data_IF_004651967181
#
_entry.id   IF_004651967181
#
_cell.length_a   1.000
_cell.length_b   1.000
_cell.length_c   1.000
_cell.angle_alpha   90.00
_cell.angle_beta   90.00
_cell.angle_gamma   90.00
#
_symmetry.space_group_name_H-M   'P 1'
#
loop_
_entity.id
_entity.type
_entity.pdbx_description
1 polymer ?
#
# COMPACT_ATOMS: atom_id res chain seq x y z
N UNK A 1 -22.16 -14.34 11.02
CA UNK A 1 -23.21 -13.19 10.46
C UNK A 1 -22.86 -12.25 9.39
N UNK A 2 -23.34 -11.84 8.31
CA UNK A 2 -23.08 -10.64 7.51
C UNK A 2 -23.45 -10.08 7.48
N UNK A 3 -22.82 -8.47 7.86
CA UNK A 3 -23.54 -6.75 8.07
C UNK A 3 -23.15 -5.91 6.70
N UNK A 4 -23.78 -5.45 5.48
CA UNK A 4 -22.93 -5.23 4.58
C UNK A 4 -23.91 -3.32 5.02
N UNK A 5 -22.78 -2.19 4.64
CA UNK A 5 -23.65 -0.85 4.80
C UNK A 5 -23.30 -0.23 3.50
N UNK A 6 -23.21 0.56 2.99
CA UNK A 6 -23.39 1.45 1.25
C UNK A 6 -23.65 2.91 1.62
N UNK A 7 -22.91 3.46 0.96
CA UNK A 7 -23.43 5.33 0.89
C UNK A 7 -24.53 5.01 -0.33
N UNK A 8 -25.56 5.55 0.72
CA UNK A 8 -26.93 5.53 0.14
C UNK A 8 -26.34 6.79 -1.38
N UNK A 9 -27.04 6.35 -2.55
CA UNK A 9 -27.08 7.39 -3.52
C UNK A 9 -27.40 8.64 -3.48
N UNK A 10 -28.32 9.19 -2.81
CA UNK A 10 -28.96 10.87 -2.39
C UNK A 10 -28.70 11.27 -1.67
N UNK A 11 -27.45 11.28 -1.29
CA UNK A 11 -26.05 12.33 -0.59
C UNK A 11 -25.17 12.31 -0.59
N UNK A 12 -24.79 13.69 -1.34
CA UNK A 12 -23.22 14.25 -1.04
C UNK A 12 -22.12 13.85 -1.96
N UNK A 13 -22.70 13.54 -3.57
CA UNK A 13 -21.43 13.93 -4.61
C UNK A 13 -21.41 14.78 -4.45
N UNK A 14 -21.84 16.31 -4.39
CA UNK A 14 -21.75 18.09 -4.62
C UNK A 14 -20.80 18.13 -3.81
N UNK A 15 -20.72 17.70 -2.31
CA UNK A 15 -19.43 18.37 -1.58
C UNK A 15 -18.00 17.97 -1.93
N UNK A 16 -17.90 17.24 -2.24
CA UNK A 16 -16.83 16.69 -2.66
C UNK A 16 -15.61 17.00 -3.78
N UNK A 17 -16.48 17.86 -4.50
CA UNK A 17 -15.65 18.14 -5.88
C UNK A 17 -15.76 20.31 -5.65
N UNK A 18 -16.39 20.71 -4.62
CA UNK A 18 -16.60 22.00 -4.67
C UNK A 18 -14.94 22.83 -3.56
N UNK A 19 -13.95 22.75 -4.29
CA UNK A 19 -12.55 23.55 -3.93
C UNK A 19 -11.20 23.14 -4.63
N UNK A 20 -11.44 23.74 -6.11
CA UNK A 20 -10.86 24.34 -6.85
C UNK A 20 -11.25 25.39 -7.95
N UNK A 21 -10.52 26.26 -8.02
CA UNK A 21 -11.15 27.39 -8.54
C UNK A 21 -10.88 27.16 -10.42
N UNK A 22 -12.33 26.43 -11.33
CA UNK A 22 -11.56 26.49 -12.68
C UNK A 22 -12.80 25.71 -12.77
N UNK A 23 -14.17 26.21 -12.62
CA UNK A 23 -15.05 25.96 -13.39
C UNK A 23 -16.15 26.74 -13.87
N UNK A 24 -15.82 27.98 -15.32
CA UNK A 24 -16.99 28.22 -16.39
C UNK A 24 -16.92 27.67 -17.33
N UNK A 25 -17.72 26.38 -17.52
CA UNK A 25 -18.05 25.26 -18.52
C UNK A 25 -18.46 24.28 -18.67
N UNK A 26 -19.47 24.20 -17.62
CA UNK A 26 -20.45 23.05 -17.42
C UNK A 26 -21.66 22.98 -16.70
N UNK A 27 -22.35 24.23 -17.77
CA UNK A 27 -24.20 24.58 -17.54
C UNK A 27 -24.63 24.64 -18.59
N UNK A 28 -24.70 23.97 -19.61
CA UNK A 28 -25.54 24.30 -20.99
C UNK A 28 -25.78 22.67 -21.44
N UNK A 29 -26.79 22.19 -20.91
CA UNK A 29 -27.36 20.46 -21.07
C UNK A 29 -28.17 19.82 -20.60
N UNK A 30 -28.89 20.80 -19.22
CA UNK A 30 -29.71 19.95 -18.92
C UNK A 30 -30.68 20.72 -18.30
N UNK A 31 -32.26 21.11 -19.13
CA UNK A 31 -33.46 21.45 -19.07
C UNK A 31 -34.18 21.14 -19.68
N UNK A 32 -35.50 20.62 -19.26
CA UNK A 32 -36.59 19.53 -19.82
C UNK A 32 -36.21 18.33 -19.58
N UNK A 33 -37.07 17.33 -19.31
CA UNK A 33 -38.75 17.34 -19.06
C UNK A 33 -38.82 16.51 -17.69
N UNK A 34 -39.65 17.29 -16.85
CA UNK A 34 -41.04 17.27 -16.64
C UNK A 34 -41.53 16.11 -15.60
N UNK A 35 -42.04 16.48 -14.13
CA UNK A 35 -42.34 15.36 -13.38
C UNK A 35 -43.44 14.79 -13.80
N UNK A 36 -43.86 13.19 -13.68
CA UNK A 36 -44.87 12.87 -13.24
C UNK A 36 -44.90 11.27 -12.34
N UNK A 37 -45.91 12.14 -11.37
CA UNK A 37 -45.50 11.15 -9.66
C UNK A 37 -46.54 9.68 -10.29
N UNK A 38 -46.59 7.88 -9.34
CA UNK A 38 -46.93 7.79 -9.25
C UNK A 38 -48.15 6.78 -10.12
N UNK A 39 -47.90 5.38 -10.35
CA UNK A 39 -49.16 4.75 -10.57
C UNK A 39 -48.82 3.39 -10.19
N UNK A 40 -49.05 2.32 -9.33
CA UNK A 40 -49.24 1.06 -8.56
C UNK A 40 -49.43 -0.08 -9.13
N UNK A 41 -49.27 -1.20 -9.51
CA UNK A 41 -50.03 -2.20 -9.52
C UNK A 41 -50.08 -2.97 -11.01
N UNK A 42 -49.48 -3.82 -11.21
CA UNK A 42 -50.60 -5.44 -11.92
C UNK A 42 -50.59 -5.57 -13.68
N UNK A 43 -50.81 -7.19 -13.74
CA UNK A 43 -49.75 -7.46 -15.01
C UNK A 43 -50.75 -8.02 -16.07
N UNK A 44 -50.34 -8.23 -16.87
CA UNK A 44 -51.06 -9.19 -18.00
C UNK A 44 -50.57 -10.19 -19.81
N UNK A 45 -50.59 -11.23 -19.24
CA UNK A 45 -49.77 -12.01 -20.50
C UNK A 45 -50.51 -12.00 -21.82
N UNK A 46 -50.17 -11.94 -23.13
CA UNK A 46 -50.05 -12.48 -23.62
C UNK A 46 -49.16 -12.39 -25.08
N UNK A 47 -48.74 -13.44 -25.56
CA UNK A 47 -48.29 -14.64 -26.51
C UNK A 47 -48.50 -14.05 -27.85
N UNK A 48 -47.19 -14.01 -28.52
CA UNK A 48 -47.24 -15.26 -29.51
C UNK A 48 -45.64 -15.14 -30.64
N UNK A 49 -45.20 -15.85 -30.83
CA UNK A 49 -43.89 -16.86 -31.45
C UNK A 49 -43.51 -15.77 -32.68
N UNK A 50 -42.54 -15.57 -33.02
CA UNK A 50 -41.37 -15.85 -34.42
C UNK A 50 -40.09 -15.53 -34.91
N UNK A 51 -39.38 -16.03 -34.72
CA UNK A 51 -38.15 -15.73 -35.58
C UNK A 51 -37.24 -14.65 -35.35
N UNK A 52 -35.91 -14.33 -35.44
CA UNK A 52 -34.83 -14.98 -36.27
C UNK A 52 -33.52 -15.12 -35.97
N UNK A 53 -33.06 -16.69 -35.95
CA UNK A 53 -31.43 -16.84 -35.80
C UNK A 53 -30.76 -16.17 -36.88
N UNK A 54 -29.25 -15.22 -36.35
CA UNK A 54 -28.05 -15.91 -37.83
C UNK A 54 -27.16 -14.27 -36.71
N UNK A 55 -25.83 -15.39 -36.77
CA UNK A 55 -24.70 -14.67 -37.54
C UNK A 55 -23.90 -15.02 -36.52
N UNK A 56 -23.04 -16.56 -36.52
CA UNK A 56 -21.75 -17.25 -36.28
C UNK A 56 -20.79 -17.49 -37.20
N UNK A 57 -19.56 -16.45 -37.42
CA UNK A 57 -18.59 -17.23 -38.24
C UNK A 57 -17.81 -16.32 -38.50
N UNK A 58 -16.68 -15.73 -37.85
CA UNK A 58 -15.45 -15.20 -38.64
C UNK A 58 -14.38 -15.39 -37.03
N UNK A 59 -13.36 -16.23 -36.69
CA UNK A 59 -12.43 -16.34 -37.12
C UNK A 59 -10.95 -17.95 -36.92
N UNK A 60 -11.41 -18.76 -37.50
CA UNK A 60 -10.06 -19.49 -37.26
C UNK A 60 -9.10 -18.79 -37.82
N UNK A 61 -7.56 -18.68 -37.58
CA UNK A 61 -6.54 -18.82 -37.58
C UNK A 61 -5.37 -18.28 -36.74
N UNK A 62 -5.08 -19.14 -35.99
CA UNK A 62 -3.54 -18.99 -35.10
C UNK A 62 -2.56 -20.27 -35.41
N UNK A 63 -1.40 -19.87 -36.10
CA UNK A 63 -0.47 -21.11 -36.75
C UNK A 63 0.08 -21.37 -35.17
N UNK A 64 0.24 -22.61 -34.31
CA UNK A 64 1.01 -22.47 -33.44
C UNK A 64 2.74 -23.17 -33.41
N UNK A 65 3.49 -22.16 -33.86
CA UNK A 65 4.96 -22.79 -34.40
C UNK A 65 5.47 -23.20 -32.86
N UNK A 66 5.56 -24.62 -32.75
CA UNK A 66 6.20 -25.10 -31.67
C UNK A 66 7.81 -24.92 -32.00
N UNK A 67 8.45 -24.17 -30.60
CA UNK A 67 9.64 -23.65 -30.64
C UNK A 67 10.28 -24.55 -29.28
N UNK A 68 10.92 -25.73 -29.67
CA UNK A 68 11.53 -26.32 -28.88
C UNK A 68 12.61 -25.79 -27.88
N UNK A 69 12.69 -25.64 -26.64
CA UNK A 69 13.78 -25.12 -25.85
C UNK A 69 14.20 -26.36 -25.02
N UNK A 70 15.11 -26.96 -25.28
CA UNK A 70 15.86 -27.92 -24.54
C UNK A 70 17.24 -26.86 -23.53
N UNK A 71 16.89 -26.59 -22.31
CA UNK A 71 17.59 -25.90 -21.36
C UNK A 71 18.44 -27.45 -20.56
N UNK A 72 19.54 -27.36 -20.52
CA UNK A 72 20.45 -28.08 -20.25
C UNK A 72 20.70 -27.69 -18.73
N UNK A 73 20.35 -28.26 -17.84
CA UNK A 73 20.43 -27.67 -16.02
C UNK A 73 21.97 -28.00 -16.15
N UNK A 74 22.95 -27.07 -15.54
CA UNK A 74 24.02 -27.41 -14.73
C UNK A 74 23.60 -27.14 -13.27
N UNK A 75 23.87 -28.65 -12.78
CA UNK A 75 23.87 -28.34 -11.42
C UNK A 75 25.26 -28.43 -10.90
N UNK A 76 25.42 -27.07 -10.04
CA UNK A 76 26.28 -27.32 -9.15
C UNK A 76 25.62 -27.73 -7.63
N UNK A 77 26.15 -28.94 -6.90
CA UNK A 77 25.90 -29.36 -5.83
C UNK A 77 26.86 -28.75 -4.71
N UNK A 78 26.59 -27.82 -3.80
CA UNK A 78 27.15 -28.06 -2.69
C UNK A 78 26.87 -27.85 -1.60
N UNK A 79 26.85 -30.04 -1.22
CA UNK A 79 26.18 -30.42 0.27
C UNK A 79 26.98 -29.75 1.32
N UNK A 80 26.19 -29.37 2.30
CA UNK A 80 26.34 -29.41 2.90
C UNK A 80 25.70 -30.10 4.68
N UNK A 81 26.80 -30.45 5.10
CA UNK A 81 25.91 -31.36 6.77
C UNK A 81 24.99 -30.94 7.06
N UNK A 82 23.82 -31.50 7.84
CA UNK A 82 23.36 -30.95 9.29
C UNK A 82 24.20 -31.48 10.36
N UNK A 83 24.58 -30.38 11.55
CA UNK A 83 25.40 -30.60 12.24
C UNK A 83 24.52 -29.98 13.03
N UNK A 84 23.80 -30.74 14.60
CA UNK A 84 23.03 -30.15 15.45
C UNK A 84 24.26 -29.60 16.42
N UNK A 85 24.08 -28.03 16.73
CA UNK A 85 24.69 -27.22 17.44
C UNK A 85 23.89 -26.77 18.40
N UNK A 86 23.99 -26.32 19.47
CA UNK A 86 23.29 -25.51 20.35
C UNK A 86 24.30 -24.40 20.67
N UNK A 87 23.62 -23.37 20.33
CA UNK A 87 25.02 -21.97 20.71
C UNK A 87 25.25 -21.32 19.88
N UNK A 88 25.18 -20.04 19.58
CA UNK A 88 26.05 -18.94 18.79
C UNK A 88 25.17 -17.79 18.13
N UNK A 89 25.10 -17.04 18.67
CA UNK A 89 24.96 -15.89 18.73
C UNK A 89 24.65 -14.96 17.40
N UNK A 90 23.61 -15.35 16.93
CA UNK A 90 22.80 -14.94 15.65
C UNK A 90 21.62 -13.60 16.39
N UNK A 91 22.21 -12.24 14.94
CA UNK A 91 20.32 -11.54 15.99
C UNK A 91 18.86 -11.99 15.27
N UNK A 92 18.10 -11.41 15.59
CA UNK A 92 16.67 -11.79 15.28
C UNK A 92 16.50 -11.19 13.95
N UNK A 93 15.79 -12.63 13.51
CA UNK A 93 15.53 -11.90 11.75
C UNK A 93 13.47 -11.70 11.46
N UNK A 94 13.31 -10.94 10.37
CA UNK A 94 11.89 -11.35 10.04
C UNK A 94 11.73 -12.74 9.92
N UNK A 95 12.15 -13.58 9.45
CA UNK A 95 12.24 -15.02 8.47
C UNK A 95 11.61 -15.66 10.54
N UNK A 96 12.88 -15.49 11.24
CA UNK A 96 12.61 -16.21 12.99
C UNK A 96 11.20 -15.95 13.64
N UNK A 97 11.07 -14.81 13.11
CA UNK A 97 9.47 -14.21 13.72
C UNK A 97 8.39 -14.57 12.93
N UNK A 98 8.74 -15.73 11.86
CA UNK A 98 7.62 -16.51 11.42
C UNK A 98 7.38 -15.72 9.61
N UNK A 99 7.81 -14.90 9.23
CA UNK A 99 7.20 -14.04 7.88
C UNK A 99 8.23 -13.97 6.85
N UNK A 100 8.04 -14.93 5.61
CA UNK A 100 9.14 -15.26 4.38
C UNK A 100 8.97 -14.29 3.32
N UNK A 101 9.90 -13.34 3.23
CA UNK A 101 9.59 -12.33 2.53
C UNK A 101 9.73 -13.08 1.02
N UNK A 102 10.86 -13.69 0.86
CA UNK A 102 11.24 -14.66 0.15
C UNK A 102 10.26 -15.64 -0.71
N UNK A 103 9.53 -16.29 -0.18
CA UNK A 103 8.64 -16.88 -0.24
C UNK A 103 6.81 -15.98 -1.14
N UNK A 104 6.81 -14.81 -0.22
CA UNK A 104 5.84 -13.64 -0.87
C UNK A 104 6.53 -13.26 -2.28
N UNK A 105 7.56 -13.04 -2.34
CA UNK A 105 8.17 -12.47 -3.48
C UNK A 105 7.87 -13.79 -4.75
N UNK A 106 8.05 -14.93 -4.28
CA UNK A 106 8.18 -16.31 -5.33
C UNK A 106 6.97 -16.34 -5.95
N UNK A 107 5.60 -16.33 -4.89
CA UNK A 107 4.48 -16.09 -5.11
C UNK A 107 4.19 -15.20 -6.00
N UNK A 108 4.67 -13.83 -6.19
CA UNK A 108 4.22 -12.79 -6.80
C UNK A 108 4.74 -12.73 -8.14
N UNK A 109 5.93 -13.32 -8.61
CA UNK A 109 6.62 -14.00 -9.87
C UNK A 109 5.87 -15.52 -10.23
N UNK A 110 5.26 -16.41 -9.55
CA UNK A 110 3.89 -17.18 -10.41
C UNK A 110 3.13 -16.56 -10.92
N UNK A 111 2.40 -15.80 -10.10
CA UNK A 111 0.86 -14.99 -10.37
C UNK A 111 1.37 -14.15 -11.71
N UNK A 112 2.56 -13.41 -11.97
CA UNK A 112 2.48 -12.66 -12.76
C UNK A 112 3.01 -13.29 -13.87
N UNK A 113 3.12 -14.78 -13.96
CA UNK A 113 3.21 -15.65 -15.40
C UNK A 113 1.46 -16.52 -15.43
N UNK A 114 0.86 -16.24 -14.15
CA UNK A 114 -0.76 -16.69 -15.00
C UNK A 114 -1.48 -15.45 -15.26
N UNK A 115 -1.06 -14.39 -14.95
CA UNK A 115 -1.84 -12.71 -14.87
C UNK A 115 -0.34 -11.98 -15.14
N UNK A 116 -0.48 -12.14 -16.47
CA UNK A 116 0.43 -10.49 -16.66
C UNK A 116 0.23 -9.24 -16.72
N UNK A 117 0.60 -8.47 -16.19
CA UNK A 117 0.25 -7.10 -15.44
C UNK A 117 0.31 -7.17 -13.49
N UNK A 118 0.51 -7.79 -13.24
CA UNK A 118 0.73 -8.06 -11.78
C UNK A 118 2.01 -8.19 -11.19
N UNK A 119 2.61 -7.08 -10.35
CA UNK A 119 4.04 -6.92 -10.01
C UNK A 119 4.12 -5.33 -9.10
N UNK A 120 3.70 -4.91 -9.72
CA UNK A 120 3.64 -3.41 -9.25
C UNK A 120 2.50 -3.15 -8.11
N UNK A 121 2.26 -1.83 -7.36
CA UNK A 121 1.98 -1.34 -6.19
C UNK A 121 0.66 -1.43 -6.21
N UNK A 122 -0.04 -0.87 -7.53
CA UNK A 122 -1.43 -1.25 -8.02
C UNK A 122 -1.60 -1.88 -8.96
N UNK A 123 -3.12 -2.20 -9.48
CA UNK A 123 -3.95 -2.85 -10.59
C UNK A 123 -4.59 -1.79 -11.60
N UNK A 124 -3.85 -1.52 -12.77
CA UNK A 124 -4.17 -0.47 -13.77
C UNK A 124 -5.25 -1.09 -14.60
N UNK A 125 -6.72 -0.60 -14.81
CA UNK A 125 -8.31 -0.93 -15.71
C UNK A 125 -8.21 0.03 -16.18
N UNK A 126 -8.38 -0.02 -17.86
CA UNK A 126 -8.51 1.31 -18.06
C UNK A 126 -9.69 1.26 -18.57
N UNK A 127 -10.28 2.86 -18.11
CA UNK A 127 -11.41 3.66 -18.44
C UNK A 127 -11.58 4.90 -19.11
N UNK A 128 -12.29 4.92 -20.21
CA UNK A 128 -12.34 6.15 -21.23
C UNK A 128 -10.69 6.46 -21.70
N UNK A 129 -10.37 7.45 -21.63
CA UNK A 129 -8.73 8.51 -21.78
C UNK A 129 -7.93 8.30 -20.22
N UNK A 130 -8.25 7.33 -19.44
CA UNK A 130 -7.87 7.08 -18.03
C UNK A 130 -7.97 5.79 -17.71
N UNK A 131 -7.05 5.04 -16.43
CA UNK A 131 -6.92 4.09 -15.73
C UNK A 131 -7.62 4.54 -14.69
N UNK A 132 -8.59 3.33 -14.10
CA UNK A 132 -8.91 3.24 -12.85
C UNK A 132 -7.40 2.30 -12.17
N UNK A 133 -7.17 2.64 -11.15
CA UNK A 133 -6.41 1.76 -10.30
C UNK A 133 -6.91 1.36 -8.96
N UNK A 134 -6.20 -0.09 -8.87
CA UNK A 134 -6.78 -0.19 -7.81
C UNK A 134 -5.61 -1.02 -6.87
N UNK A 135 -6.03 -1.13 -5.41
CA UNK A 135 -4.95 -1.76 -4.45
C UNK A 135 -5.52 -2.26 -3.56
N UNK A 136 -5.42 -3.27 -2.82
CA UNK A 136 -6.02 -3.91 -1.55
C UNK A 136 -5.01 -4.16 -0.54
N UNK A 137 -5.02 -4.07 0.80
CA UNK A 137 -4.02 -4.41 1.39
C UNK A 137 -4.95 -4.58 3.40
N UNK A 138 -3.66 -5.65 4.09
CA UNK A 138 -4.84 -5.32 5.42
C UNK A 138 -3.50 -4.44 6.80
N UNK A 139 -3.97 -4.59 7.50
CA UNK A 139 -2.97 -4.10 8.25
C UNK A 139 -1.94 -4.73 9.32
N UNK A 140 -1.85 -5.88 8.96
CA UNK A 140 -1.27 -7.11 10.02
C UNK A 140 -0.77 -7.25 10.80
N UNK A 141 0.18 -7.78 11.62
CA UNK A 141 0.46 -8.15 12.87
C UNK A 141 0.36 -6.99 14.24
N UNK A 142 0.49 -5.67 12.93
CA UNK A 142 0.21 -4.49 14.11
C UNK A 142 -1.29 -4.55 14.81
N UNK A 143 -2.10 -5.23 14.25
CA UNK A 143 -3.40 -5.67 15.31
C UNK A 143 -3.18 -6.32 16.48
N UNK A 144 -2.20 -6.84 16.69
CA UNK A 144 -2.12 -7.99 17.90
C UNK A 144 -1.35 -6.86 18.58
N UNK A 145 -0.90 -5.57 18.87
CA UNK A 145 -0.44 -4.59 19.35
C UNK A 145 -2.00 -4.30 20.05
N UNK A 146 -2.71 -3.77 18.56
CA UNK A 146 -3.66 -2.88 18.92
C UNK A 146 -4.68 -3.66 20.05
N UNK A 147 -4.55 -5.28 19.95
CA UNK A 147 -5.53 -6.12 20.91
C UNK A 147 -4.77 -5.42 22.58
N UNK A 148 -3.48 -5.76 22.42
CA UNK A 148 -2.61 -5.59 23.84
C UNK A 148 -2.70 -3.97 24.49
N UNK A 149 -2.84 -3.43 23.64
CA UNK A 149 -2.61 -1.66 24.20
C UNK A 149 -4.29 -1.71 24.10
N UNK A 150 -5.10 -1.81 23.87
CA UNK A 150 -6.46 -1.15 23.47
C UNK A 150 -6.75 0.09 22.53
N UNK A 151 -5.66 0.09 21.83
CA UNK A 151 -5.75 1.01 20.70
C UNK A 151 -6.32 1.00 19.59
N UNK A 152 -7.27 1.35 19.01
CA UNK A 152 -8.35 1.17 17.90
C UNK A 152 -8.44 2.05 16.98
N UNK A 153 -8.53 3.44 17.81
CA UNK A 153 -9.14 4.28 17.03
C UNK A 153 -8.14 5.24 15.70
N UNK A 154 -6.79 4.38 15.85
CA UNK A 154 -5.68 4.89 14.53
C UNK A 154 -5.44 3.80 13.76
N UNK A 155 -5.81 2.16 13.75
CA UNK A 155 -5.82 1.23 13.08
C UNK A 155 -6.26 1.04 11.88
N UNK A 156 -7.20 1.90 11.97
CA UNK A 156 -8.31 2.14 10.45
C UNK A 156 -7.74 3.08 9.48
N UNK A 157 -7.20 4.00 10.05
CA UNK A 157 -5.74 4.86 9.40
C UNK A 157 -4.97 4.26 8.61
N UNK A 158 -3.99 2.92 9.96
CA UNK A 158 -3.29 1.77 8.69
C UNK A 158 -3.82 1.29 7.53
N UNK A 159 -5.05 0.61 8.20
CA UNK A 159 -5.61 0.31 6.89
C UNK A 159 -5.54 0.88 5.36
N UNK A 160 -6.05 2.37 5.31
CA UNK A 160 -6.60 2.86 4.53
C UNK A 160 -5.05 3.50 4.18
N UNK A 161 -3.98 4.05 5.15
CA UNK A 161 -2.67 4.21 4.26
C UNK A 161 -2.07 3.56 3.30
N UNK A 162 -2.14 1.98 3.75
CA UNK A 162 -1.63 0.84 2.87
C UNK A 162 -1.99 0.87 1.71
N UNK A 163 -3.35 0.90 1.32
CA UNK A 163 -4.28 0.75 0.58
C UNK A 163 -3.63 2.06 -0.61
N UNK A 164 -4.02 3.56 0.33
CA UNK A 164 -3.97 4.56 -0.77
C UNK A 164 -2.36 4.62 -1.05
N UNK A 165 -1.62 4.60 -0.33
CA UNK A 165 0.10 5.07 -0.70
C UNK A 165 0.43 3.99 -1.56
N UNK A 166 -0.14 2.64 -2.24
CA UNK A 166 0.13 2.21 -3.06
C UNK A 166 -0.34 2.72 -4.32
N UNK A 167 -1.22 2.80 -4.53
CA UNK A 167 -2.26 3.11 -5.57
C UNK A 167 -1.40 5.11 -6.31
N UNK A 168 -1.31 5.35 -5.31
CA UNK A 168 -0.33 7.07 -5.49
C UNK A 168 0.79 6.91 -6.51
N UNK A 169 1.43 5.76 -6.29
CA UNK A 169 2.62 5.81 -6.53
C UNK A 169 2.66 5.82 -7.94
N UNK A 170 1.46 5.59 -8.95
CA UNK A 170 1.36 5.01 -10.08
C UNK A 170 0.35 6.93 -10.66
N UNK A 171 0.85 7.79 -9.86
CA UNK A 171 0.11 9.04 -9.50
C UNK A 171 -1.39 9.72 -9.92
N UNK A 172 -1.93 8.41 -9.28
CA UNK A 172 -3.53 7.59 -9.30
C UNK A 172 -3.66 8.86 -7.79
N UNK A 173 -5.14 9.24 -8.34
CA UNK A 173 -5.73 10.32 -7.29
C UNK A 173 -6.72 9.58 -6.55
N UNK A 174 -6.98 8.97 -5.75
CA UNK A 174 -7.68 8.12 -4.51
C UNK A 174 -9.16 8.73 -5.24
N UNK A 175 -10.45 7.83 -5.14
CA UNK A 175 -11.80 8.42 -5.47
C UNK A 175 -12.41 7.57 -4.14
N UNK A 176 -12.49 6.42 -4.07
CA UNK A 176 -13.34 5.96 -2.96
C UNK A 176 -12.47 4.00 -2.47
N UNK A 177 -13.07 4.18 -1.11
CA UNK A 177 -12.06 3.16 0.09
C UNK A 177 -13.51 1.91 -0.15
N UNK A 178 -13.50 1.03 0.05
CA UNK A 178 -14.03 -0.27 1.31
C UNK A 178 -13.22 -0.67 1.71
N UNK A 179 -14.29 -1.24 3.13
CA UNK A 179 -13.29 -2.10 4.03
C UNK A 179 -13.86 -3.96 4.17
N UNK A 180 -13.53 -4.47 4.55
CA UNK A 180 -13.94 -5.68 5.26
C UNK A 180 -13.59 -5.88 6.92
N UNK A 181 -14.32 -5.96 7.42
CA UNK A 181 -13.76 -6.56 9.03
C UNK A 181 -14.42 -7.98 9.55
N UNK A 182 -13.78 -8.37 9.99
CA UNK A 182 -13.95 -10.01 10.75
C UNK A 182 -13.18 -9.84 11.63
N UNK A 183 -14.12 -10.71 12.78
CA UNK A 183 -13.73 -11.18 13.99
C UNK A 183 -14.89 -11.79 14.35
N UNK A 184 -14.51 -12.84 15.90
CA UNK A 184 -15.03 -14.11 16.51
C UNK A 184 -16.59 -13.53 16.78
N UNK A 185 -16.59 -12.30 17.82
CA UNK A 185 -17.61 -11.71 18.00
C UNK A 185 -17.52 -10.28 17.90
N UNK A 186 -18.94 -9.73 17.54
CA UNK A 186 -19.11 -8.35 17.30
C UNK A 186 -18.92 -7.30 18.51
N UNK A 187 -18.38 -6.58 18.29
CA UNK A 187 -18.31 -5.90 19.43
C UNK A 187 -18.29 -4.29 19.03
N UNK A 188 -19.56 -3.92 19.03
CA UNK A 188 -19.97 -2.32 18.40
C UNK A 188 -19.15 -1.22 18.60
N UNK A 189 -18.52 -1.07 19.92
CA UNK A 189 -18.13 0.06 20.32
C UNK A 189 -16.72 0.24 19.83
N UNK A 190 -16.25 -0.87 20.02
CA UNK A 190 -14.50 -1.40 19.56
C UNK A 190 -14.73 -0.98 17.70
N UNK A 191 -15.76 -1.19 17.01
CA UNK A 191 -15.52 -1.89 15.78
C UNK A 191 -16.03 -0.29 15.10
N UNK A 192 -16.92 0.34 16.08
CA UNK A 192 -16.92 2.14 15.68
C UNK A 192 -15.85 2.92 15.85
N UNK A 193 -15.23 2.30 17.22
CA UNK A 193 -13.74 2.92 16.87
C UNK A 193 -12.81 2.68 16.15
N UNK A 194 -12.83 1.96 15.47
CA UNK A 194 -11.88 1.06 14.19
C UNK A 194 -12.53 1.91 13.02
N UNK A 195 -13.76 1.89 12.78
CA UNK A 195 -14.53 2.70 11.31
C UNK A 195 -14.02 4.36 11.66
N UNK A 196 -14.16 4.60 12.77
CA UNK A 196 -13.76 6.47 12.80
C UNK A 196 -12.51 6.58 12.08
N UNK A 197 -11.41 5.50 12.38
CA UNK A 197 -10.23 5.32 12.36
C UNK A 197 -9.92 5.45 10.91
N UNK A 198 -10.80 4.92 9.70
CA UNK A 198 -11.07 4.32 8.61
C UNK A 198 -11.59 6.21 8.11
N UNK A 199 -12.81 6.39 8.36
CA UNK A 199 -13.19 7.63 7.98
C UNK A 199 -12.46 8.79 8.05
N UNK A 200 -11.40 8.80 9.16
CA UNK A 200 -10.23 9.38 8.88
C UNK A 200 -9.29 9.44 8.10
N UNK A 201 -8.60 8.13 7.70
CA UNK A 201 -7.98 7.63 6.86
C UNK A 201 -8.63 8.41 5.46
N UNK A 202 -9.45 7.83 4.86
CA UNK A 202 -10.12 8.61 3.87
C UNK A 202 -10.79 9.94 3.34
N UNK A 203 -10.54 10.47 4.52
CA UNK A 203 -10.38 11.99 4.30
C UNK A 203 -8.78 12.85 4.44
N UNK A 204 -8.01 12.19 5.41
CA UNK A 204 -6.87 12.63 4.52
C UNK A 204 -6.35 12.15 3.26
N UNK A 205 -6.82 10.93 2.47
CA UNK A 205 -6.61 10.59 1.47
C UNK A 205 -7.14 11.71 0.42
N UNK A 206 -8.39 12.49 0.68
CA UNK A 206 -8.95 12.90 -0.25
C UNK A 206 -10.27 11.37 -0.51
N UNK A 207 -10.88 10.60 -0.37
CA UNK A 207 -11.46 9.90 -0.89
C UNK A 207 -12.61 9.49 -0.02
N UNK A 208 -13.66 8.78 -0.40
CA UNK A 208 -15.10 8.40 -0.25
C UNK A 208 -15.05 7.05 0.90
N UNK A 209 -15.55 6.59 1.92
CA UNK A 209 -15.76 5.25 2.47
C UNK A 209 -16.71 4.83 1.55
N UNK A 210 -16.68 4.43 0.28
CA UNK A 210 -18.07 3.75 -0.37
C UNK A 210 -18.83 2.48 0.57
N UNK A 211 -18.54 1.63 1.56
CA UNK A 211 -19.21 1.29 2.10
C UNK A 211 -17.99 -0.28 2.50
N UNK A 212 -18.87 -0.91 3.09
CA UNK A 212 -17.95 -2.18 3.57
C UNK A 212 -18.90 -3.24 4.25
N UNK A 213 -18.20 -4.72 4.97
CA UNK A 213 -18.77 -5.66 5.04
C UNK A 213 -18.42 -5.65 6.64
N UNK A 214 -18.96 -6.84 7.29
CA UNK A 214 -18.69 -6.67 8.89
C UNK A 214 -18.92 -8.36 9.26
N UNK A 215 -18.11 -9.60 9.41
CA UNK A 215 -18.40 -10.88 9.19
C UNK A 215 -18.04 -11.16 10.85
N UNK A 216 -19.22 -11.59 11.37
CA UNK A 216 -18.97 -12.39 12.70
C UNK A 216 -18.43 -14.02 12.57
N UNK A 217 -17.47 -14.91 13.09
CA UNK A 217 -16.81 -15.83 12.67
C UNK A 217 -16.41 -16.88 13.43
N UNK A 218 -17.34 -17.40 14.78
CA UNK A 218 -16.79 -17.84 16.18
C UNK A 218 -16.13 -19.05 15.65
N UNK A 219 -14.78 -19.34 16.46
CA UNK A 219 -14.34 -20.56 15.86
C UNK A 219 -13.14 -20.44 14.93
N UNK A 220 -12.91 -19.08 14.55
CA UNK A 220 -11.86 -18.88 13.18
C UNK A 220 -11.49 -18.08 13.66
N UNK A 221 -11.72 -17.21 14.37
CA UNK A 221 -11.17 -15.92 15.36
C UNK A 221 -10.84 -16.24 16.83
N UNK A 222 -9.82 -15.84 17.07
CA UNK A 222 -10.25 -15.61 18.85
C UNK A 222 -11.13 -14.46 19.21
N UNK A 223 -11.55 -14.99 20.43
CA UNK A 223 -12.35 -14.05 20.93
C UNK A 223 -11.48 -12.52 21.74
N UNK A 224 -12.02 -11.42 21.36
CA UNK A 224 -11.47 -10.00 21.12
C UNK A 224 -10.56 -9.57 20.00
N UNK A 225 -10.39 -10.80 18.80
CA UNK A 225 -9.69 -10.56 18.10
C UNK A 225 -10.15 -10.38 16.50
N UNK A 226 -9.72 -9.03 15.77
CA UNK A 226 -10.80 -8.99 14.70
C UNK A 226 -9.30 -8.80 13.66
N UNK A 227 -9.75 -8.75 12.19
CA UNK A 227 -9.02 -8.56 11.22
C UNK A 227 -9.36 -7.43 10.08
N UNK A 228 -8.80 -6.96 9.32
CA UNK A 228 -9.15 -5.68 8.53
C UNK A 228 -8.91 -6.45 6.94
N UNK A 229 -9.38 -5.90 5.90
CA UNK A 229 -8.57 -5.66 4.61
C UNK A 229 -9.59 -4.29 3.97
N UNK A 230 -8.99 -3.88 3.28
CA UNK A 230 -8.74 -2.85 2.90
C UNK A 230 -8.90 -2.55 1.18
N UNK A 231 -9.93 -1.71 0.57
CA UNK A 231 -9.66 -2.05 -1.03
C UNK A 231 -10.03 -0.19 -1.34
N UNK A 232 -8.84 0.29 -2.32
CA UNK A 232 -8.52 1.18 -2.46
C UNK A 232 -9.29 1.49 -4.04
N UNK A 233 -9.65 2.23 -5.01
CA UNK A 233 -9.72 2.57 -5.99
C UNK A 233 -9.40 4.19 -6.59
N UNK A 234 -8.49 4.34 -7.06
CA UNK A 234 -8.36 5.99 -7.63
C UNK A 234 -8.35 5.81 -9.08
N UNK A 235 -7.69 7.11 -9.82
CA UNK A 235 -7.99 6.75 -11.35
C UNK A 235 -6.92 8.35 -11.19
N UNK A 236 -6.52 7.76 -12.57
CA UNK A 236 -5.02 8.65 -13.17
C UNK A 236 -5.20 8.79 -14.93
N UNK A 237 -4.69 10.01 -15.73
CA UNK A 237 -5.08 10.07 -17.02
C UNK A 237 -3.86 9.05 -17.38
N UNK A 238 -4.00 8.42 -18.95
CA UNK A 238 -3.57 7.09 -19.11
C UNK A 238 -1.45 7.96 -19.55
N UNK A 239 -1.43 9.33 -19.81
CA UNK A 239 -0.49 10.26 -20.39
C UNK A 239 0.06 10.82 -19.29
N UNK A 240 -0.38 10.39 -17.78
CA UNK A 240 -0.09 11.06 -16.31
C UNK A 240 0.45 9.72 -15.61
N UNK A 241 0.53 8.57 -15.94
CA UNK A 241 0.96 7.55 -15.29
C UNK A 241 2.34 7.17 -15.43
N UNK A 242 2.83 7.31 -13.55
CA UNK A 242 4.19 7.34 -13.14
C UNK A 242 4.48 6.07 -13.37
N UNK A 243 5.52 5.32 -14.28
CA UNK A 243 6.00 4.19 -14.30
C UNK A 243 6.92 3.74 -14.17
N UNK A 244 8.44 5.13 -13.86
CA UNK A 244 9.48 4.40 -13.28
C UNK A 244 10.42 4.86 -14.77
N UNK A 245 9.94 4.60 -16.41
CA UNK A 245 10.31 4.26 -17.55
C UNK A 245 11.44 4.93 -18.11
N UNK A 246 11.28 6.23 -17.28
CA UNK A 246 12.41 7.25 -17.97
C UNK A 246 13.66 7.65 -16.91
N UNK A 247 13.03 6.53 -15.60
CA UNK A 247 14.67 7.09 -14.72
C UNK A 247 15.59 6.74 -15.42
N UNK A 248 16.76 7.43 -15.12
CA UNK A 248 18.29 7.13 -15.44
C UNK A 248 19.45 7.48 -14.58
N UNK A 249 20.40 6.87 -14.73
CA UNK A 249 21.32 7.07 -13.71
C UNK A 249 21.69 8.67 -13.34
N UNK A 250 21.69 9.02 -12.59
CA UNK A 250 22.05 10.54 -11.87
C UNK A 250 20.56 11.28 -11.68
N UNK A 251 19.76 10.39 -11.76
CA UNK A 251 18.06 10.59 -11.18
C UNK A 251 18.40 10.55 -9.69
N UNK A 252 17.55 11.80 -8.65
CA UNK A 252 17.89 12.07 -7.60
C UNK A 252 16.59 11.03 -6.90
N UNK A 253 16.89 10.31 -5.60
CA UNK A 253 16.06 10.00 -4.68
C UNK A 253 15.31 10.89 -3.34
N UNK A 254 14.29 11.14 -3.32
CA UNK A 254 13.66 11.63 -2.04
C UNK A 254 12.68 11.34 -1.66
N UNK A 255 12.86 11.65 0.05
CA UNK A 255 12.32 10.53 0.97
C UNK A 255 11.40 11.07 1.77
N UNK A 256 10.59 10.86 1.72
CA UNK A 256 9.63 11.21 2.51
C UNK A 256 9.22 10.57 4.07
N UNK A 257 9.67 11.13 5.11
CA UNK A 257 9.58 10.67 6.13
C UNK A 257 8.55 9.79 6.46
N UNK A 258 8.66 9.05 7.52
CA UNK A 258 7.52 7.83 8.33
C UNK A 258 7.51 8.50 10.03
N UNK A 259 6.18 7.72 9.85
CA UNK A 259 5.55 8.06 11.23
C UNK A 259 6.51 7.25 12.64
N UNK A 260 7.38 6.23 12.16
CA UNK A 260 7.56 5.01 13.28
C UNK A 260 7.18 4.29 11.60
N UNK A 261 7.56 2.68 12.41
CA UNK A 261 7.46 1.56 11.90
C UNK A 261 5.97 1.08 10.82
N UNK A 262 5.41 2.52 10.68
CA UNK A 262 4.06 1.92 9.84
C UNK A 262 3.28 0.56 9.69
N UNK A 263 2.87 0.17 9.16
CA UNK A 263 2.21 -1.61 9.10
C UNK A 263 3.24 -2.29 9.47
N UNK A 264 3.59 -2.39 9.00
CA UNK A 264 5.25 -3.37 8.71
C UNK A 264 6.11 -3.33 9.87
N UNK A 265 6.42 -5.13 9.30
CA UNK A 265 7.73 -5.87 10.58
C UNK A 265 7.32 -6.20 11.94
N UNK A 266 5.70 -6.06 11.80
CA UNK A 266 5.60 -5.91 13.40
C UNK A 266 5.70 -7.99 14.30
N UNK A 267 5.89 -8.65 13.33
CA UNK A 267 5.80 -9.96 13.85
C UNK A 267 7.36 -9.98 14.60
N UNK A 268 8.57 -9.27 13.60
CA UNK A 268 9.73 -9.13 14.69
C UNK A 268 9.80 -8.01 15.62
N UNK A 269 8.86 -6.79 15.74
CA UNK A 269 9.07 -6.28 16.98
C UNK A 269 8.17 -6.83 18.18
N UNK A 270 7.08 -7.46 17.79
CA UNK A 270 6.48 -8.37 19.05
C UNK A 270 7.45 -9.03 19.42
N UNK A 271 8.17 -10.27 18.78
CA UNK A 271 9.67 -11.15 19.04
C UNK A 271 10.48 -9.99 20.53
N UNK A 272 10.94 -9.02 19.79
CA UNK A 272 11.99 -8.15 20.26
C UNK A 272 11.00 -7.70 22.08
N UNK A 273 9.83 -7.34 21.59
CA UNK A 273 9.43 -7.10 22.74
C UNK A 273 9.25 -8.22 24.08
N UNK A 274 8.99 -9.12 23.40
CA UNK A 274 8.87 -10.95 24.16
C UNK A 274 10.40 -10.82 25.02
N UNK A 275 10.97 -10.78 24.07
CA UNK A 275 12.45 -11.07 24.36
C UNK A 275 13.31 -9.97 25.42
N UNK A 276 12.80 -8.86 24.99
CA UNK A 276 13.34 -8.11 26.51
C UNK A 276 12.75 -7.82 27.65
N UNK A 277 11.49 -8.17 27.41
CA UNK A 277 10.70 -8.08 29.04
C UNK A 277 10.00 -6.74 29.10
N UNK A 278 10.54 -5.49 28.12
CA UNK A 278 9.28 -4.48 28.33
C UNK A 278 8.26 -4.09 28.41
N UNK A 279 7.40 -3.12 28.98
CA UNK A 279 6.35 -3.55 29.35
C UNK A 279 6.18 -2.19 27.92
N UNK A 280 5.12 -2.27 27.13
CA UNK A 280 4.76 -0.79 26.47
C UNK A 280 4.35 0.02 27.25
N UNK A 281 4.11 0.34 28.49
CA UNK A 281 3.85 1.78 28.92
C UNK A 281 5.53 1.91 29.38
N UNK A 282 6.60 1.38 29.41
CA UNK A 282 8.08 1.82 29.51
C UNK A 282 8.08 3.07 28.29
N UNK A 283 8.76 3.94 28.84
CA UNK A 283 9.57 5.39 28.01
C UNK A 283 10.55 4.94 27.05
N UNK A 284 10.70 5.01 25.94
CA UNK A 284 11.40 5.28 24.71
C UNK A 284 12.66 5.32 25.08
N UNK A 285 13.67 5.24 25.18
CA UNK A 285 15.01 5.99 25.54
C UNK A 285 15.10 7.01 24.34
N UNK A 286 15.90 8.05 24.80
CA UNK A 286 16.02 9.29 23.64
C UNK A 286 14.63 9.74 23.23
N UNK A 287 13.40 9.46 23.79
CA UNK A 287 12.16 10.26 23.59
C UNK A 287 10.98 10.69 24.62
N UNK A 288 10.13 11.09 24.37
CA UNK A 288 8.74 11.38 25.11
C UNK A 288 8.04 10.70 25.05
N UNK A 289 7.61 9.63 24.68
CA UNK A 289 6.51 8.60 24.25
C UNK A 289 6.77 7.50 25.43
N UNK A 290 5.62 6.70 25.26
CA UNK A 290 6.00 5.39 25.44
C UNK A 290 6.44 4.07 24.43
N UNK A 291 6.53 3.04 24.45
CA UNK A 291 7.02 2.25 23.83
C UNK A 291 5.61 1.73 22.73
N UNK A 292 4.50 1.66 23.45
CA UNK A 292 3.26 1.26 22.99
C UNK A 292 2.86 2.86 21.92
N UNK A 293 2.78 3.74 22.33
CA UNK A 293 2.63 4.81 21.74
C UNK A 293 3.57 5.33 20.46
N UNK A 294 4.36 4.54 20.58
CA UNK A 294 5.77 5.31 19.46
C UNK A 294 5.31 3.88 18.42
N UNK A 295 5.20 2.84 18.71
CA UNK A 295 4.78 1.75 17.92
C UNK A 295 3.53 1.40 17.62
N UNK A 296 2.36 2.30 18.33
CA UNK A 296 0.78 2.26 17.61
C UNK A 296 1.01 3.73 16.91
N UNK A 297 2.41 4.22 16.79
CA UNK A 297 1.91 5.59 15.68
C UNK A 297 1.30 5.39 14.35
N UNK A 298 0.04 5.98 13.74
CA UNK A 298 -0.35 5.47 12.80
C UNK A 298 0.40 6.11 11.43
N UNK A 299 0.04 5.23 9.97
CA UNK A 299 1.13 4.72 9.30
C UNK A 299 0.48 6.44 8.55
N UNK A 300 1.76 6.87 7.87
CA UNK A 300 1.48 8.36 7.32
C UNK A 300 0.60 8.12 6.24
N UNK A 301 -0.47 9.21 5.72
CA UNK A 301 -0.91 9.21 4.44
C UNK A 301 -0.05 10.19 3.36
N UNK A 302 0.34 9.18 2.11
CA UNK A 302 1.05 10.65 1.92
C UNK A 302 0.53 11.23 0.24
N UNK A 303 -0.56 10.62 0.06
CA UNK A 303 -1.58 11.55 -1.08
C UNK A 303 -1.25 12.47 -1.10
N UNK A 304 -1.69 13.24 -0.06
CA UNK A 304 -1.89 14.69 -0.96
C UNK A 304 -0.46 15.69 -1.10
N UNK A 305 0.21 14.79 -0.38
CA UNK A 305 1.71 15.81 -0.81
C UNK A 305 2.65 15.09 -1.84
N UNK A 306 2.31 13.73 -1.98
CA UNK A 306 3.06 13.06 -3.13
C UNK A 306 2.28 13.92 -4.38
N UNK A 307 0.76 14.16 -4.80
CA UNK A 307 -0.04 14.45 -6.03
C UNK A 307 0.69 15.99 -5.73
N UNK A 308 0.82 16.89 -5.12
CA UNK A 308 1.34 18.21 -4.69
C UNK A 308 2.51 18.26 -5.44
N UNK A 309 3.47 17.18 -4.66
CA UNK A 309 4.98 16.82 -5.56
C UNK A 309 5.06 16.55 -6.79
N UNK A 310 4.20 15.56 -7.70
CA UNK A 310 4.36 15.64 -8.98
C UNK A 310 3.86 16.74 -10.01
N UNK A 311 2.55 17.62 -9.12
CA UNK A 311 2.11 18.72 -10.14
C UNK A 311 3.69 19.77 -9.88
N UNK A 312 4.75 19.85 -9.26
CA UNK A 312 5.63 20.20 -9.39
C UNK A 312 6.66 20.15 -10.19
N UNK A 313 6.59 19.03 -10.96
CA UNK A 313 7.30 18.12 -12.23
C UNK A 313 7.89 17.47 -12.05
N UNK A 314 8.69 16.70 -13.00
CA UNK A 314 9.58 15.54 -12.70
C UNK A 314 9.58 14.82 -11.84
N UNK A 315 8.81 14.70 -11.07
CA UNK A 315 8.68 12.74 -10.49
C UNK A 315 8.42 11.52 -11.96
N UNK A 316 9.60 11.15 -11.79
CA UNK A 316 9.84 9.59 -12.89
C UNK A 316 9.87 8.39 -12.28
N UNK A 317 9.15 8.13 -11.13
CA UNK A 317 9.22 7.17 -10.37
C UNK A 317 8.62 7.34 -8.81
N UNK A 318 8.11 6.64 -7.82
CA UNK A 318 7.29 6.45 -6.67
C UNK A 318 7.56 5.18 -5.97
N UNK A 319 8.24 4.83 -5.31
CA UNK A 319 7.94 3.63 -4.16
C UNK A 319 7.43 4.32 -2.36
N UNK A 320 6.58 3.05 -2.60
CA UNK A 320 6.25 3.02 -1.00
C UNK A 320 6.68 1.97 -0.48
N UNK A 321 7.61 2.38 0.66
CA UNK A 321 8.18 1.73 1.77
C UNK A 321 7.48 0.65 2.72
N UNK A 322 7.38 -0.63 2.25
CA UNK A 322 6.51 -1.50 3.03
C UNK A 322 7.43 -2.72 3.56
N UNK A 323 6.63 -3.78 3.77
CA UNK A 323 7.91 -4.97 4.02
C UNK A 323 8.37 -4.97 2.80
N UNK A 324 9.78 -5.42 2.97
CA UNK A 324 10.95 -5.94 2.47
C UNK A 324 11.80 -4.56 2.33
N UNK A 325 11.38 -3.29 2.88
CA UNK A 325 12.27 -1.87 3.38
C UNK A 325 12.68 -1.26 1.64
N UNK A 326 13.85 -0.75 2.33
CA UNK A 326 14.49 -0.26 0.73
C UNK A 326 14.93 -1.01 -0.13
N UNK A 327 15.50 -2.06 0.04
CA UNK A 327 16.11 -2.84 -0.43
C UNK A 327 15.02 -3.60 -1.50
N UNK A 328 14.15 -4.08 -1.61
CA UNK A 328 13.15 -4.76 -1.96
C UNK A 328 11.43 -3.76 -2.76
N UNK A 329 11.80 -2.55 -2.51
CA UNK A 329 10.61 -2.33 -2.44
C UNK A 329 11.36 -0.53 -3.68
N UNK A 330 12.31 0.01 -3.76
CA UNK A 330 12.66 0.60 -4.79
C UNK A 330 13.09 0.32 -5.66
N UNK A 331 14.14 -1.11 -5.75
CA UNK A 331 14.31 -1.54 -7.49
C UNK A 331 12.78 -2.01 -8.01
N UNK A 332 11.78 -1.97 -7.72
CA UNK A 332 10.79 -1.93 -8.36
C UNK A 332 10.10 -1.25 -9.38
N UNK A 333 11.12 0.34 -9.78
CA UNK A 333 10.43 1.20 -9.98
C UNK A 333 11.72 1.43 -11.16
N UNK A 334 12.85 0.71 -11.29
CA UNK A 334 13.79 0.65 -12.19
C UNK A 334 13.44 0.39 -13.20
N UNK A 335 13.99 0.77 -14.50
CA UNK A 335 14.06 -0.03 -15.79
C UNK A 335 15.35 -0.61 -15.08
N UNK A 336 15.32 -1.77 -15.69
CA UNK A 336 17.19 -2.71 -15.64
C UNK A 336 18.19 -2.38 -15.96
N UNK A 337 19.08 -2.46 -15.26
CA UNK A 337 20.27 -2.04 -15.27
C UNK A 337 20.59 -1.04 -14.36
N UNK A 338 19.32 -0.12 -13.76
CA UNK A 338 20.13 0.83 -12.83
C UNK A 338 19.53 0.24 -10.97
N UNK A 339 20.03 0.61 -10.47
CA UNK A 339 20.49 0.41 -9.15
C UNK A 339 20.34 2.16 -8.11
N UNK A 340 19.95 1.77 -7.06
CA UNK A 340 20.44 3.04 -6.07
C UNK A 340 21.59 3.17 -4.82
N UNK A 341 21.85 3.72 -4.80
CA UNK A 341 23.25 4.23 -3.52
C UNK A 341 21.96 5.31 -2.69
N UNK A 342 22.05 4.83 -1.43
CA UNK A 342 21.21 5.32 -0.24
C UNK A 342 22.31 5.66 0.79
N UNK A 343 22.29 7.09 0.87
CA UNK A 343 23.03 7.80 1.89
C UNK A 343 22.28 7.61 2.93
N UNK A 344 22.36 6.62 4.67
CA UNK A 344 21.87 6.32 5.14
C UNK A 344 21.65 7.67 6.88
N UNK A 345 23.04 8.39 6.36
CA UNK A 345 22.64 9.66 7.25
C UNK A 345 21.82 10.84 7.16
N UNK A 346 21.29 10.90 5.91
CA UNK A 346 20.31 11.68 5.07
C UNK A 346 19.47 12.33 5.71
N UNK A 347 18.69 11.53 6.78
CA UNK A 347 17.57 12.13 7.50
C UNK A 347 17.65 11.50 8.70
N UNK A 348 16.68 11.97 10.26
CA UNK A 348 17.12 11.28 11.08
C UNK A 348 16.51 10.23 11.34
N UNK A 349 16.91 9.25 11.98
CA UNK A 349 16.55 7.91 12.29
C UNK A 349 15.56 7.87 14.03
N UNK A 350 14.49 7.41 13.82
CA UNK A 350 13.64 7.95 14.93
C UNK A 350 13.84 6.90 15.53
N UNK A 351 14.13 6.81 17.58
CA UNK A 351 14.32 6.12 17.93
C UNK A 351 13.76 4.80 18.75
N UNK A 352 12.83 4.40 18.15
CA UNK A 352 11.58 3.33 17.73
C UNK A 352 13.57 2.59 17.16
N UNK A 353 13.60 2.32 15.79
CA UNK A 353 14.29 1.70 15.23
C UNK A 353 15.27 1.35 15.70
N UNK A 354 15.94 2.39 16.62
CA UNK A 354 17.31 2.07 17.45
C UNK A 354 17.06 0.98 18.68
N UNK A 355 16.20 1.71 19.58
CA UNK A 355 15.41 0.23 20.22
C UNK A 355 15.23 -0.66 19.51
N UNK A 356 14.60 -0.96 18.83
CA UNK A 356 14.34 -2.70 17.78
C UNK A 356 15.58 -2.86 17.78
N UNK A 357 16.28 -2.62 16.74
CA UNK A 357 17.64 -2.91 16.54
C UNK A 357 18.71 -3.04 17.90
N UNK A 358 19.00 -2.58 18.52
CA UNK A 358 19.68 -2.74 20.31
C UNK A 358 19.07 -3.66 20.66
N UNK A 359 18.22 -4.09 20.94
CA UNK A 359 17.30 -5.17 21.72
C UNK A 359 17.26 -6.24 21.03
N UNK A 360 16.86 -5.98 19.82
CA UNK A 360 16.91 -7.33 19.03
C UNK A 360 17.93 -8.07 18.58
N UNK A 361 19.41 -7.42 18.62
CA UNK A 361 20.40 -7.36 18.15
C UNK A 361 20.53 -7.58 16.68
N UNK A 362 19.98 -6.82 15.89
CA UNK A 362 19.25 -7.05 14.56
C UNK A 362 20.52 -6.69 13.96
N UNK A 363 20.90 -7.23 12.75
CA UNK A 363 21.86 -6.39 12.10
C UNK A 363 21.32 -5.95 11.02
N UNK A 364 22.12 -4.61 10.56
CA UNK A 364 22.22 -3.65 9.77
C UNK A 364 21.23 -4.17 8.42
N UNK A 365 21.62 -5.20 7.73
CA UNK A 365 21.07 -5.52 6.37
C UNK A 365 19.57 -6.33 6.84
N UNK A 366 19.03 -6.23 7.58
CA UNK A 366 18.20 -6.99 8.68
C UNK A 366 16.81 -6.00 8.78
N UNK A 367 17.54 -4.66 9.14
CA UNK A 367 16.75 -3.53 9.78
C UNK A 367 16.49 -3.02 8.40
N UNK A 368 17.18 -2.89 7.56
CA UNK A 368 16.75 -2.32 6.03
C UNK A 368 16.04 -2.72 4.97
N UNK A 369 15.85 -4.07 5.61
CA UNK A 369 15.08 -5.18 4.52
C UNK A 369 13.84 -5.65 5.26
N UNK A 370 13.82 -4.98 6.67
CA UNK A 370 12.10 -5.41 7.49
C UNK A 370 11.73 -4.09 7.77
N UNK A 371 12.20 -2.72 7.47
CA UNK A 371 11.93 -1.74 8.45
C UNK A 371 11.99 -0.71 7.06
N UNK A 372 11.19 0.57 7.53
CA UNK A 372 11.26 2.05 6.72
C UNK A 372 11.86 2.71 7.00
N UNK A 373 12.84 2.52 8.19
CA UNK A 373 13.87 3.16 8.99
C UNK A 373 13.88 4.99 8.64
N UNK A 374 12.63 5.41 8.78
CA UNK A 374 12.37 6.75 9.16
C UNK A 374 11.59 7.17 7.73
N UNK A 375 12.03 6.30 6.58
CA UNK A 375 10.99 7.40 5.02
C UNK A 375 10.40 6.09 4.52
N UNK A 376 9.19 6.59 4.81
CA UNK A 376 8.17 5.77 4.20
C UNK A 376 7.71 5.96 2.81
N UNK A 377 7.79 6.98 2.02
CA UNK A 377 7.76 6.97 0.63
C UNK A 377 8.99 7.39 -0.26
N UNK A 378 9.45 6.23 -1.31
CA UNK A 378 10.67 7.40 -2.00
C UNK A 378 10.42 8.05 -3.36
N UNK A 379 10.73 9.13 -3.59
CA UNK A 379 10.47 9.57 -5.19
C UNK A 379 11.61 9.65 -5.65
N UNK A 380 11.56 9.09 -7.13
CA UNK A 380 13.02 9.47 -8.12
C UNK A 380 12.13 10.41 -9.22
N UNK A 381 13.48 11.32 -9.28
CA UNK A 381 13.11 12.76 -9.77
C UNK A 381 14.16 13.15 -10.43
N UNK A 382 14.11 13.66 -11.49
CA UNK A 382 15.13 14.70 -12.47
C UNK A 382 16.31 16.10 -11.09
N UNK A 383 17.69 15.93 -11.43
CA UNK A 383 18.53 16.67 -10.47
C UNK A 383 17.45 18.48 -10.48
N UNK A 384 17.02 18.88 -11.44
CA UNK A 384 16.46 20.00 -11.55
C UNK A 384 14.89 20.21 -10.75
N UNK A 385 14.47 18.76 -10.81
CA UNK A 385 12.94 18.53 -9.76
C UNK A 385 13.64 18.55 -8.53
N UNK A 386 14.46 17.93 -8.13
CA UNK A 386 15.10 17.62 -6.81
C UNK A 386 15.34 19.04 -5.96
N UNK A 387 16.25 20.34 -7.06
CA UNK A 387 15.91 21.31 -6.47
C UNK A 387 15.20 22.10 -6.57
N UNK A 388 13.86 21.91 -6.72
CA UNK A 388 12.68 22.53 -6.67
C UNK A 388 11.63 22.09 -5.42
N UNK A 389 11.85 20.81 -5.36
CA UNK A 389 11.32 20.11 -4.33
C UNK A 389 11.76 20.16 -3.10
N UNK A 390 13.39 19.76 -3.02
CA UNK A 390 13.81 20.48 -1.59
C UNK A 390 13.82 22.07 -1.15
N UNK A 391 13.65 23.04 -2.46
CA UNK A 391 13.05 24.42 -2.21
C UNK A 391 11.84 24.38 -1.24
N UNK A 392 10.88 23.76 -1.28
CA UNK A 392 9.70 23.86 -0.81
C UNK A 392 9.41 22.98 0.19
N UNK A 393 10.26 22.52 1.17
CA UNK A 393 10.39 22.04 2.14
C UNK A 393 10.48 22.83 3.39
N UNK A 394 9.44 22.45 3.91
CA UNK A 394 9.15 23.18 5.53
C UNK A 394 9.01 21.81 6.73
N UNK A 395 9.16 22.68 7.69
CA UNK A 395 8.74 21.99 8.98
C UNK A 395 7.42 20.84 9.00
N UNK A 396 6.57 21.49 8.64
CA UNK A 396 5.21 20.78 8.66
C UNK A 396 5.27 19.79 7.18
N UNK A 397 5.85 19.85 6.31
CA UNK A 397 6.33 18.75 5.15
C UNK A 397 7.69 18.86 4.78
N UNK A 398 8.40 17.53 5.61
CA UNK A 398 9.85 17.82 5.60
C UNK A 398 10.11 16.69 4.06
N UNK A 399 11.03 17.15 3.59
CA UNK A 399 11.51 16.38 2.50
C UNK A 399 13.09 15.94 2.44
N UNK A 400 13.29 14.76 2.41
CA UNK A 400 15.01 14.67 2.13
C UNK A 400 15.58 13.57 0.88
N UNK A 401 16.90 14.12 0.73
CA UNK A 401 17.41 13.95 -0.43
C UNK A 401 18.52 12.77 0.17
N UNK A 402 17.64 11.68 -0.20
CA UNK A 402 18.54 9.99 0.50
C UNK A 402 19.47 9.50 -0.61
N UNK A 403 19.52 9.84 -1.46
CA UNK A 403 20.43 8.91 -2.53
C UNK A 403 20.47 9.30 -4.05
N UNK A 404 20.73 8.80 -5.11
CA UNK A 404 20.75 9.18 -6.29
C UNK A 404 20.65 7.31 -7.22
N UNK A 405 19.90 7.55 -8.30
CA UNK A 405 19.83 6.57 -9.16
C UNK A 405 21.47 6.30 -9.55
N UNK A 406 22.42 4.97 -9.91
CA UNK A 406 23.28 4.39 -10.37
C UNK A 406 23.02 3.27 -11.09
N UNK A 407 24.25 3.31 -12.54
CA UNK A 407 23.82 1.97 -13.00
C UNK A 407 24.86 0.76 -12.36
N UNK A 408 23.58 -0.18 -12.49
CA UNK A 408 23.97 -1.52 -11.54
C UNK A 408 22.48 -2.24 -11.59
N UNK A 409 22.48 -3.19 -10.16
CA UNK A 409 21.15 -3.91 -10.12
C UNK A 409 21.01 -3.76 -8.58
N UNK A 410 19.84 -3.22 -7.77
CA UNK A 410 19.57 -3.39 -6.41
C UNK A 410 19.90 -2.04 -5.41
N UNK A 411 20.03 -1.79 -4.26
CA UNK A 411 20.89 -0.87 -3.32
C UNK A 411 21.81 -1.06 -3.10
N UNK A 412 22.68 -0.23 -2.82
CA UNK A 412 23.80 0.10 -1.63
C UNK A 412 23.36 1.25 -1.10
N UNK A 413 24.37 1.11 0.13
CA UNK A 413 24.25 1.86 1.44
C UNK A 413 25.57 2.43 1.33
N UNK A 414 25.29 3.80 1.71
CA UNK A 414 26.98 4.69 2.17
C UNK A 414 26.41 5.59 3.97
#
# INVERSE_FOLDING_TARGET
MTTSFRLNFDQNYNSIFTNSSTNQQFNEGFTKIGSISQFCCKPTSYIHQKKVSLLYSASKELNLNRVLWKSRVFSVSSSGEESGGVGGGGGLTYKDAGVDIDAGSELVRRIAKMAPGIGGFGGLYPLGDSYLVAGTDGVGTKLKLAFETGIHETIGIDLVAMSVNDIVTSGAKPLFFLDYFATSHLDVDLAERVIKGIVNGCRQSDCALLGGETAEMPGFYADGEYDLSGFAVGIVKKDSVIDGKSIEAGDVLIGLPSSGVHSNGFSLVRRVLEQSGNSLNDKIHGGSTTLGEALMAPTVIYVKQVLDLINMGGVKGIAHITGGGFTDNIPRVFPKGLGAVIDTNAWPILPVFKWIQEVGRIDDSEMRRTFNLGIGMVLVVSPDAAHRILGSASEASPVYRIGEVVTGEGVSYQ
#
